data_IF_051725990658
#
_entry.id   IF_051725990658
#
_cell.length_a   1.000
_cell.length_b   1.000
_cell.length_c   1.000
_cell.angle_alpha   90.00
_cell.angle_beta   90.00
_cell.angle_gamma   90.00
#
_symmetry.space_group_name_H-M   'P 1'
#
loop_
_entity.id
_entity.type
_entity.pdbx_description
1 polymer ?
#
# COMPACT_ATOMS: atom_id res chain seq x y z
N UNK A 1 -14.43 10.23 5.34
CA UNK A 1 -15.21 9.72 5.06
C UNK A 1 -14.26 8.08 3.59
N UNK A 2 -13.31 7.34 4.96
CA UNK A 2 -12.86 6.18 4.29
C UNK A 2 -13.13 4.92 4.72
N UNK A 3 -14.42 4.70 4.97
CA UNK A 3 -14.72 2.75 5.48
C UNK A 3 -14.66 2.20 4.37
N UNK A 4 -14.68 2.50 3.57
CA UNK A 4 -14.11 1.79 2.04
C UNK A 4 -13.28 0.72 2.32
N UNK A 5 -12.07 0.73 2.28
CA UNK A 5 -10.98 0.38 1.93
C UNK A 5 -10.75 -0.60 3.40
N UNK A 6 -11.22 -0.09 4.52
CA UNK A 6 -11.02 -0.88 6.16
C UNK A 6 -11.78 -2.26 5.73
N UNK A 7 -13.20 -1.84 5.51
CA UNK A 7 -13.70 -2.99 5.32
C UNK A 7 -13.53 -3.81 4.20
N UNK A 8 -13.27 -3.59 3.12
CA UNK A 8 -12.62 -4.35 2.09
C UNK A 8 -11.28 -5.40 2.88
N UNK A 9 -10.52 -4.74 3.58
CA UNK A 9 -9.79 -5.16 4.17
C UNK A 9 -9.65 -6.07 5.31
N UNK A 10 -11.26 -6.05 5.97
CA UNK A 10 -11.46 -6.89 7.13
C UNK A 10 -12.26 -8.00 6.19
N UNK A 11 -12.99 -8.03 4.96
CA UNK A 11 -13.56 -9.18 4.23
C UNK A 11 -12.70 -9.88 3.85
N UNK A 12 -11.52 -9.38 3.60
CA UNK A 12 -10.05 -10.18 3.22
C UNK A 12 -9.75 -10.70 3.84
N UNK A 13 -9.87 -11.08 5.12
CA UNK A 13 -9.33 -11.67 6.17
C UNK A 13 -10.63 -12.56 6.79
N UNK A 14 -12.00 -12.50 6.04
CA UNK A 14 -13.19 -13.24 6.09
C UNK A 14 -12.72 -14.76 6.39
N UNK A 15 -13.00 -15.73 7.33
CA UNK A 15 -12.90 -17.64 7.10
C UNK A 15 -13.76 -17.90 6.38
N UNK A 16 -14.81 -17.06 5.64
CA UNK A 16 -15.46 -17.47 4.82
C UNK A 16 -15.16 -17.18 3.41
N UNK A 17 -14.76 -18.11 2.75
CA UNK A 17 -13.99 -18.43 1.25
C UNK A 17 -14.93 -17.19 0.45
N UNK A 18 -16.30 -17.20 0.28
CA UNK A 18 -16.33 -16.36 -0.56
C UNK A 18 -16.86 -14.65 -0.54
N UNK A 19 -16.76 -14.32 0.86
CA UNK A 19 -16.36 -13.41 1.32
C UNK A 19 -14.58 -12.66 1.30
N UNK A 20 -13.79 -13.95 1.58
CA UNK A 20 -13.04 -13.30 1.30
C UNK A 20 -12.27 -13.24 -0.36
N UNK A 21 -12.82 -13.98 -1.27
CA UNK A 21 -12.66 -13.69 -2.88
C UNK A 21 -13.47 -12.70 -3.50
N UNK A 22 -14.81 -12.15 -2.82
CA UNK A 22 -15.12 -10.72 -3.37
C UNK A 22 -13.94 -9.77 -2.83
N UNK A 23 -13.93 -9.82 -1.44
CA UNK A 23 -13.37 -8.80 -1.19
C UNK A 23 -11.84 -8.51 -2.06
N UNK A 24 -10.99 -9.93 -2.03
CA UNK A 24 -9.67 -9.35 -3.06
C UNK A 24 -10.13 -9.03 -4.51
N UNK A 25 -11.25 -9.38 -4.93
CA UNK A 25 -11.50 -9.04 -6.09
C UNK A 25 -12.21 -7.52 -6.32
N UNK A 26 -12.18 -6.89 -5.51
CA UNK A 26 -13.01 -5.58 -5.39
C UNK A 26 -11.65 -4.98 -4.84
N UNK A 27 -10.42 -5.32 -4.58
CA UNK A 27 -9.33 -4.61 -4.06
C UNK A 27 -8.71 -4.59 -5.61
N UNK A 28 -8.29 -5.99 -5.81
CA UNK A 28 -7.64 -5.58 -7.83
C UNK A 28 -8.39 -4.78 -8.42
N UNK A 29 -10.26 -4.74 -8.32
CA UNK A 29 -10.90 -3.81 -9.30
C UNK A 29 -10.03 -2.21 -8.96
N UNK A 30 -10.09 -2.39 -7.64
CA UNK A 30 -9.65 -0.55 -7.01
C UNK A 30 -8.30 -0.42 -8.12
N UNK A 31 -7.66 -1.14 -7.61
CA UNK A 31 -5.85 -0.76 -8.23
C UNK A 31 -6.14 -0.52 -9.62
N UNK A 32 -6.90 -1.53 -10.44
CA UNK A 32 -7.09 -1.18 -11.58
C UNK A 32 -7.76 0.08 -11.82
N UNK A 33 -8.72 0.33 -11.50
CA UNK A 33 -9.49 1.54 -12.02
C UNK A 33 -8.97 2.65 -11.51
N UNK A 34 -7.97 3.03 -10.42
CA UNK A 34 -7.88 4.41 -9.79
C UNK A 34 -6.28 3.62 -9.07
N UNK A 35 -5.11 3.34 -10.06
CA UNK A 35 -3.81 3.04 -8.84
C UNK A 35 -3.13 3.81 -7.93
N UNK A 36 -3.80 5.38 -8.30
CA UNK A 36 -2.97 6.04 -7.28
C UNK A 36 -3.35 6.32 -6.32
N UNK A 37 -4.71 6.80 -6.36
CA UNK A 37 -5.83 6.41 -4.95
C UNK A 37 -5.92 5.41 -4.12
N UNK A 38 -5.84 4.26 -5.21
CA UNK A 38 -5.70 3.03 -4.25
C UNK A 38 -4.59 2.94 -3.23
N UNK A 39 -3.15 3.23 -3.79
CA UNK A 39 -1.88 3.44 -2.84
C UNK A 39 -2.14 4.44 -1.77
N UNK A 40 -2.73 5.61 -1.85
CA UNK A 40 -2.98 6.64 -1.26
C UNK A 40 -3.80 6.11 0.44
N UNK A 41 -5.36 5.58 -0.09
CA UNK A 41 -5.76 4.66 0.46
C UNK A 41 -5.24 3.46 1.80
N UNK A 42 -4.51 2.83 0.80
CA UNK A 42 -3.54 1.77 1.73
C UNK A 42 -2.33 2.26 3.02
N UNK A 43 -2.05 3.49 2.13
CA UNK A 43 -0.99 4.34 3.07
C UNK A 43 -1.60 5.06 4.63
N UNK A 44 -2.87 5.23 4.29
CA UNK A 44 -3.65 5.92 5.24
C UNK A 44 -3.98 5.36 6.09
N UNK A 45 -4.59 3.91 5.40
CA UNK A 45 -5.06 3.05 6.39
C UNK A 45 -4.06 2.81 7.24
N UNK A 46 -2.95 2.02 6.70
CA UNK A 46 -1.79 1.64 7.51
C UNK A 46 -1.26 2.55 8.54
N UNK A 47 -1.53 4.03 8.25
CA UNK A 47 -0.87 5.24 9.37
C UNK A 47 -1.85 5.47 10.71
N UNK A 48 -3.08 5.02 9.93
CA UNK A 48 -4.09 5.22 10.97
C UNK A 48 -4.13 4.37 12.76
N UNK A 49 -4.14 5.06 13.20
CA UNK A 49 -4.11 4.01 14.81
C UNK A 49 -5.37 3.81 14.81
N UNK A 50 -6.49 4.74 14.57
CA UNK A 50 -8.04 4.20 14.92
C UNK A 50 -8.31 3.17 14.01
N UNK A 51 -7.82 2.44 13.07
CA UNK A 51 -7.59 1.37 12.52
C UNK A 51 -7.26 -0.10 12.88
N UNK A 52 -8.21 -1.09 12.43
CA UNK A 52 -7.44 -2.41 13.06
C UNK A 52 -6.19 -2.63 12.58
N UNK A 53 -5.81 -3.70 13.63
CA UNK A 53 -3.99 -3.84 13.54
C UNK A 53 -3.60 -5.02 12.89
N UNK A 54 -4.53 -5.59 12.26
CA UNK A 54 -4.90 -6.67 11.29
C UNK A 54 -4.85 -5.67 9.74
N UNK A 55 -6.07 -4.97 9.31
CA UNK A 55 -6.35 -4.06 8.28
C UNK A 55 -5.11 -3.43 8.32
N UNK A 56 -4.16 -2.70 9.10
CA UNK A 56 -2.92 -2.16 9.20
C UNK A 56 -2.42 -3.27 8.84
N UNK A 57 -1.86 -3.91 9.09
CA UNK A 57 -0.72 -5.10 8.83
C UNK A 57 -0.69 -5.50 7.38
N UNK A 58 -1.97 -5.87 6.83
CA UNK A 58 -2.49 -6.12 5.31
C UNK A 58 -2.42 -5.24 4.51
N UNK A 59 -2.83 -3.92 4.81
CA UNK A 59 -2.56 -2.68 3.85
C UNK A 59 -1.06 -2.84 3.41
N UNK A 60 -0.48 -2.70 4.92
CA UNK A 60 1.23 -2.89 4.12
C UNK A 60 1.34 -4.09 3.77
N UNK A 61 0.85 -4.78 3.67
CA UNK A 61 1.69 -6.11 2.76
C UNK A 61 0.91 -5.53 1.26
N UNK A 62 -0.08 -5.26 0.92
CA UNK A 62 -1.01 -4.60 -0.22
C UNK A 62 0.18 -3.71 -0.88
N UNK A 63 0.66 -2.89 -0.12
CA UNK A 63 0.81 -1.35 -0.97
C UNK A 63 2.74 -1.65 -0.44
N UNK A 64 3.13 -2.70 -0.13
CA UNK A 64 4.48 -3.30 -0.38
C UNK A 64 4.38 -4.10 -1.94
N UNK A 65 3.84 -5.35 -2.06
CA UNK A 65 3.24 -6.00 -2.95
C UNK A 65 3.01 -5.29 -4.38
N UNK A 66 2.00 -3.93 -4.08
CA UNK A 66 1.72 -3.32 -4.78
C UNK A 66 3.24 -2.41 -5.68
N UNK A 67 3.89 -2.05 -4.75
CA UNK A 67 5.48 -0.93 -5.16
C UNK A 67 6.54 -2.08 -5.11
N UNK A 68 6.58 -3.47 -4.84
CA UNK A 68 7.40 -4.09 -5.06
C UNK A 68 7.10 -5.93 -5.42
N UNK A 69 7.10 -6.16 -6.73
CA UNK A 69 6.68 -7.74 -7.15
C UNK A 69 7.59 -8.63 -6.45
N UNK A 70 7.21 -9.23 -6.62
CA UNK A 70 7.28 -10.75 -5.94
C UNK A 70 8.90 -11.43 -6.52
N UNK A 71 8.80 -11.25 -7.79
CA UNK A 71 9.75 -11.50 -9.14
C UNK A 71 10.46 -10.08 -9.85
N UNK A 72 11.48 -10.47 -9.98
CA UNK A 72 12.79 -9.53 -10.26
C UNK A 72 11.98 -8.42 -11.91
N UNK A 73 11.61 -9.26 -12.64
CA UNK A 73 10.72 -9.38 -13.85
C UNK A 73 9.90 -8.00 -13.96
N UNK A 74 8.72 -8.40 -12.89
CA UNK A 74 7.95 -7.70 -12.42
C UNK A 74 8.08 -5.99 -12.06
N UNK A 75 9.56 -6.04 -11.51
CA UNK A 75 9.99 -4.84 -10.50
C UNK A 75 9.98 -3.98 -11.81
N UNK A 76 10.58 -3.99 -13.27
CA UNK A 76 11.05 -2.70 -13.62
C UNK A 76 9.33 -2.06 -14.39
N UNK A 77 8.26 -2.86 -14.53
CA UNK A 77 6.90 -2.28 -14.86
C UNK A 77 6.18 -1.53 -13.70
N UNK A 78 6.42 -2.29 -12.60
CA UNK A 78 5.94 -1.58 -11.40
C UNK A 78 6.89 -0.39 -10.57
N UNK A 79 8.25 0.16 -10.99
CA UNK A 79 8.95 1.35 -10.95
C UNK A 79 8.46 1.98 -12.20
N UNK A 80 8.25 1.76 -13.64
CA UNK A 80 7.75 2.70 -14.68
C UNK A 80 6.20 3.38 -13.76
N UNK A 81 5.47 2.31 -13.22
CA UNK A 81 4.03 3.12 -12.78
C UNK A 81 4.65 4.02 -11.71
N UNK A 82 5.02 3.62 -10.67
CA UNK A 82 5.84 4.11 -9.43
C UNK A 82 6.19 5.72 -10.30
N UNK A 83 7.09 5.72 -11.17
CA UNK A 83 7.65 7.18 -11.03
C UNK A 83 6.53 8.10 -12.42
N UNK A 84 5.81 7.47 -12.81
CA UNK A 84 4.25 8.39 -13.13
C UNK A 84 3.61 8.48 -12.79
N UNK A 85 3.65 8.58 -11.23
CA UNK A 85 2.36 8.58 -10.43
C UNK A 85 2.68 9.91 -10.43
N UNK A 86 1.83 10.63 -9.93
CA UNK A 86 1.45 12.08 -9.58
C UNK A 86 2.81 12.89 -8.35
N UNK A 87 3.23 13.49 -8.30
CA UNK A 87 4.00 13.99 -7.29
C UNK A 87 3.50 13.76 -6.08
N UNK A 88 2.66 14.91 -5.54
CA UNK A 88 1.85 15.10 -4.94
C UNK A 88 1.17 13.98 -4.22
N UNK A 89 0.51 12.89 -4.87
CA UNK A 89 0.00 11.87 -4.27
C UNK A 89 1.30 10.81 -3.63
N UNK A 90 2.29 10.95 -4.34
CA UNK A 90 3.59 10.26 -3.58
C UNK A 90 4.07 11.07 -2.45
N UNK A 91 3.96 12.55 -2.49
CA UNK A 91 4.11 12.77 -1.38
C UNK A 91 3.54 12.33 0.06
N UNK A 92 2.28 12.68 -0.30
CA UNK A 92 1.40 12.48 0.90
C UNK A 92 1.16 10.88 1.17
N UNK A 93 1.45 9.72 0.57
CA UNK A 93 2.20 8.04 0.61
C UNK A 93 3.34 8.77 1.85
N UNK A 94 4.10 9.01 1.26
CA UNK A 94 5.51 9.19 2.01
C UNK A 94 5.04 10.17 3.27
N UNK A 95 4.02 10.69 3.67
CA UNK A 95 4.10 11.59 5.07
C UNK A 95 3.00 10.66 5.88
N UNK A 96 2.63 9.58 5.43
CA UNK A 96 1.95 8.52 5.99
C UNK A 96 2.49 7.70 6.28
N UNK A 97 3.37 6.83 5.44
CA UNK A 97 4.31 6.06 5.86
C UNK A 97 5.66 6.88 7.24
N UNK A 98 6.04 7.75 7.03
CA UNK A 98 6.68 8.49 8.01
C UNK A 98 5.90 8.68 9.21
N UNK A 99 4.62 8.50 9.45
CA UNK A 99 3.72 8.51 10.83
C UNK A 99 3.75 7.21 11.12
N UNK A 100 3.70 6.70 10.64
CA UNK A 100 3.60 5.29 10.77
C UNK A 100 4.77 4.69 11.50
N UNK A 101 6.12 5.39 10.91
CA UNK A 101 7.37 4.80 11.16
C UNK A 101 7.89 5.26 12.87
N UNK A 102 6.96 6.41 12.39
CA UNK A 102 7.53 7.30 13.97
C UNK A 102 6.46 6.42 15.32
N UNK A 103 5.51 5.53 15.02
CA UNK A 103 4.97 5.02 16.00
C UNK A 103 5.53 3.75 16.30
N UNK A 104 5.68 3.23 17.57
CA UNK A 104 6.42 2.21 18.42
C UNK A 104 5.24 0.89 17.37
N UNK A 105 4.40 0.87 16.98
CA UNK A 105 3.47 -0.19 16.46
C UNK A 105 4.35 -1.59 15.16
N UNK A 106 4.01 -2.68 15.11
CA UNK A 106 4.99 -3.71 14.49
C UNK A 106 4.55 -3.36 13.02
N UNK A 107 3.60 -2.66 12.49
CA UNK A 107 3.46 -1.82 10.76
C UNK A 107 4.92 -0.92 10.66
N UNK A 108 5.72 -0.46 11.42
CA UNK A 108 6.52 0.41 11.36
C UNK A 108 7.77 0.08 10.75
N UNK A 109 8.17 -1.34 10.44
CA UNK A 109 8.64 -2.19 9.84
C UNK A 109 8.03 -2.14 8.29
N UNK A 110 6.54 -2.46 8.13
CA UNK A 110 6.01 -2.44 6.67
C UNK A 110 6.78 -0.27 6.02
N UNK A 111 6.64 0.42 6.89
CA UNK A 111 6.70 1.57 6.69
C UNK A 111 8.44 1.49 5.80
N UNK A 112 8.76 1.27 6.86
CA UNK A 112 10.54 1.36 6.50
C UNK A 112 10.72 0.70 4.82
N UNK A 113 10.19 -0.52 4.86
CA UNK A 113 10.70 -1.27 3.54
C UNK A 113 9.99 -0.30 2.36
N UNK A 114 8.73 -0.10 2.90
CA UNK A 114 8.11 0.79 1.72
C UNK A 114 8.92 2.36 1.27
N UNK A 115 9.15 2.80 2.28
CA UNK A 115 9.61 3.84 1.64
C UNK A 115 11.01 4.01 1.29
N UNK A 116 11.93 2.49 1.90
CA UNK A 116 13.22 2.45 1.39
C UNK A 116 13.33 1.95 -0.15
N UNK A 117 12.21 1.45 -0.58
CA UNK A 117 11.64 1.00 -2.19
C UNK A 117 11.50 2.58 -2.95
N UNK A 118 10.20 3.30 -2.41
CA UNK A 118 10.31 4.58 -3.16
C UNK A 118 11.43 5.30 -3.06
N UNK A 119 12.19 5.20 -1.96
CA UNK A 119 13.17 6.20 -2.55
C UNK A 119 14.66 5.55 -3.07
N UNK A 120 14.33 4.33 -3.58
CA UNK A 120 15.38 3.36 -4.40
C UNK A 120 15.07 3.98 -6.08
N UNK A 121 13.76 3.62 -6.02
CA UNK A 121 12.69 4.10 -7.41
C UNK A 121 13.03 5.64 -7.36
N UNK A 122 12.91 6.49 -7.00
CA UNK A 122 13.24 8.00 -7.26
C UNK A 122 14.63 8.45 -7.46
N UNK A 123 15.70 7.88 -6.94
CA UNK A 123 16.74 8.66 -6.72
C UNK A 123 17.35 7.88 -7.95
N UNK A 124 17.81 9.03 -9.01
CA UNK A 124 18.12 8.71 -10.09
C UNK A 124 19.28 7.56 -10.18
N UNK A 125 19.43 6.81 -11.13
CA UNK A 125 20.45 5.60 -11.14
C UNK A 125 21.50 6.81 -11.60
N UNK A 126 22.17 7.30 -11.07
CA UNK A 126 23.58 8.00 -11.38
C UNK A 126 24.01 7.44 -12.27
N UNK A 127 24.55 7.42 -13.76
CA UNK A 127 25.52 6.79 -14.43
C UNK A 127 24.69 6.10 -14.74
#
# INVERSE_FOLDING_TARGET
MDNNITQILKDAQDPDDNVRLEAEAKLKQLEDRNRPNFLLSLSTELSSEASPPECRCLAGTILKNSVEGKYSEHNSILIKQCISLDPRIKTEIKESLLMTLGSSAPQARHASQIIGRLAYIEIPSRG
#
